data_IF_900944876167
#
_entry.id   IF_900944876167
#
_cell.length_a   1.000
_cell.length_b   1.000
_cell.length_c   1.000
_cell.angle_alpha   90.00
_cell.angle_beta   90.00
_cell.angle_gamma   90.00
#
_symmetry.space_group_name_H-M   'P 1'
#
loop_
_entity.id
_entity.type
_entity.pdbx_description
1 polymer ?
#
# COMPACT_ATOMS: atom_id res chain seq x y z
N UNK A 1 -30.07 -53.84 0.59
CA UNK A 1 -28.89 -53.09 -0.39
C UNK A 1 -28.49 -51.47 -0.08
N UNK A 2 -27.42 -50.80 0.41
CA UNK A 2 -27.83 -48.95 0.88
C UNK A 2 -27.11 -49.01 -0.66
N UNK A 3 -27.41 -47.99 -1.35
CA UNK A 3 -26.78 -47.23 -2.44
C UNK A 3 -26.48 -46.47 -1.79
N UNK A 4 -24.91 -46.23 -2.55
CA UNK A 4 -23.58 -44.48 -2.07
C UNK A 4 -24.65 -43.51 -1.77
N UNK A 5 -24.23 -42.46 -1.33
CA UNK A 5 -24.64 -40.98 -1.29
C UNK A 5 -25.42 -40.74 -2.52
N UNK A 6 -23.73 -40.40 -3.31
CA UNK A 6 -23.19 -39.77 -4.20
C UNK A 6 -24.69 -39.86 -5.52
N UNK A 7 -24.39 -41.52 -5.35
CA UNK A 7 -25.69 -41.98 -6.52
C UNK A 7 -26.99 -41.78 -6.33
N UNK A 8 -27.21 -41.46 -5.06
CA UNK A 8 -28.76 -40.98 -4.67
C UNK A 8 -29.55 -39.45 -4.56
N UNK A 9 -29.14 -38.83 -4.89
CA UNK A 9 -29.05 -37.25 -5.23
C UNK A 9 -28.65 -36.55 -6.37
N UNK A 10 -29.10 -36.42 -7.42
CA UNK A 10 -28.63 -35.98 -8.65
C UNK A 10 -28.30 -34.64 -8.94
N UNK A 11 -28.96 -33.64 -7.99
CA UNK A 11 -28.70 -32.24 -8.01
C UNK A 11 -29.60 -31.47 -6.31
N UNK A 12 -28.48 -30.23 -6.11
CA UNK A 12 -29.14 -30.59 -4.79
C UNK A 12 -30.44 -29.73 -4.26
N UNK A 13 -31.03 -29.74 -5.34
CA UNK A 13 -32.76 -29.62 -5.89
C UNK A 13 -33.56 -31.21 -5.16
N UNK A 14 -32.70 -32.11 -5.30
CA UNK A 14 -33.27 -33.54 -4.92
C UNK A 14 -33.08 -33.87 -3.79
N UNK A 15 -31.91 -32.72 -2.64
CA UNK A 15 -31.75 -33.24 -1.32
C UNK A 15 -32.80 -32.43 -0.81
N UNK A 16 -33.03 -30.91 -1.34
CA UNK A 16 -34.00 -29.95 -0.67
C UNK A 16 -35.37 -30.77 -0.47
N UNK A 17 -35.70 -31.37 -1.34
CA UNK A 17 -37.15 -32.27 -1.74
C UNK A 17 -37.13 -33.40 -0.73
N UNK A 18 -36.13 -34.12 -0.51
CA UNK A 18 -36.48 -35.09 0.83
C UNK A 18 -36.28 -34.63 1.68
N UNK A 19 -35.14 -33.64 1.88
CA UNK A 19 -35.60 -33.01 3.33
C UNK A 19 -36.91 -32.72 3.95
N UNK A 20 -37.39 -31.94 2.87
CA UNK A 20 -39.32 -31.42 2.60
C UNK A 20 -39.87 -32.89 2.78
N UNK A 21 -39.81 -33.91 2.71
CA UNK A 21 -40.41 -35.30 1.94
C UNK A 21 -40.52 -35.53 3.33
N UNK A 22 -39.25 -35.73 4.26
CA UNK A 22 -39.41 -36.43 6.06
C UNK A 22 -39.62 -35.51 6.42
N UNK A 23 -40.13 -34.43 6.35
CA UNK A 23 -40.94 -33.74 7.28
C UNK A 23 -42.45 -34.13 7.92
N UNK A 24 -42.21 -35.27 7.56
CA UNK A 24 -44.07 -36.00 7.43
C UNK A 24 -43.69 -36.16 9.14
N UNK A 25 -44.10 -35.35 10.21
CA UNK A 25 -44.83 -35.50 11.50
C UNK A 25 -44.71 -33.96 11.89
N UNK A 26 -45.12 -32.84 11.71
CA UNK A 26 -44.86 -31.82 12.80
C UNK A 26 -46.07 -31.26 12.75
N UNK A 27 -46.76 -31.11 13.86
CA UNK A 27 -48.24 -30.48 14.29
C UNK A 27 -48.61 -29.35 13.81
N UNK A 28 -49.06 -28.54 14.57
CA UNK A 28 -49.51 -26.70 14.66
C UNK A 28 -48.05 -25.92 14.67
N UNK A 29 -46.90 -26.34 14.90
CA UNK A 29 -45.53 -25.67 15.10
C UNK A 29 -44.99 -25.95 13.65
N UNK A 30 -45.44 -26.59 12.47
CA UNK A 30 -45.09 -26.57 11.49
C UNK A 30 -44.15 -25.01 10.44
N UNK A 31 -44.87 -23.79 10.92
CA UNK A 31 -45.16 -22.44 10.84
C UNK A 31 -44.09 -21.77 11.20
N UNK A 32 -44.03 -22.26 12.82
CA UNK A 32 -42.80 -21.83 13.33
C UNK A 32 -41.02 -22.16 13.21
N UNK A 33 -41.42 -23.64 12.97
CA UNK A 33 -39.97 -24.34 12.44
C UNK A 33 -39.64 -24.21 11.03
N UNK A 34 -40.24 -23.95 9.98
CA UNK A 34 -40.11 -23.26 8.84
C UNK A 34 -39.49 -21.74 8.85
N UNK A 35 -40.40 -20.60 9.64
CA UNK A 35 -39.85 -19.63 10.28
C UNK A 35 -38.28 -19.52 10.51
N UNK A 36 -38.04 -20.35 11.83
CA UNK A 36 -36.46 -20.43 12.32
C UNK A 36 -35.51 -21.04 11.29
N UNK A 37 -36.13 -21.50 10.45
CA UNK A 37 -35.35 -22.53 9.55
C UNK A 37 -34.70 -21.68 7.90
N UNK A 38 -35.88 -20.72 7.75
CA UNK A 38 -36.06 -19.59 6.48
C UNK A 38 -34.85 -18.42 6.90
N UNK A 39 -34.77 -18.40 8.56
CA UNK A 39 -34.36 -17.33 9.22
C UNK A 39 -32.54 -17.64 9.26
N UNK A 40 -32.66 -19.00 9.66
CA UNK A 40 -31.16 -19.56 9.98
C UNK A 40 -30.88 -19.50 8.27
N UNK A 41 -31.11 -20.27 7.27
CA UNK A 41 -31.09 -20.42 5.98
C UNK A 41 -30.53 -18.88 5.68
N UNK A 42 -31.16 -17.40 5.76
CA UNK A 42 -30.80 -16.05 5.47
C UNK A 42 -29.88 -15.71 6.17
N UNK A 43 -29.72 -16.00 7.46
CA UNK A 43 -28.54 -16.02 8.25
C UNK A 43 -26.70 -16.49 7.80
N UNK A 44 -26.82 -17.62 7.44
CA UNK A 44 -26.01 -18.07 6.27
C UNK A 44 -25.44 -17.67 5.05
N UNK A 45 -26.75 -17.56 4.73
CA UNK A 45 -26.35 -16.70 3.08
C UNK A 45 -26.06 -15.48 3.22
N UNK A 46 -26.63 -14.60 4.46
CA UNK A 46 -25.82 -13.53 4.80
C UNK A 46 -24.24 -13.51 4.86
N UNK A 47 -24.08 -14.63 5.84
CA UNK A 47 -22.71 -14.57 6.42
C UNK A 47 -21.52 -15.42 4.93
N UNK A 48 -22.24 -16.27 4.35
CA UNK A 48 -21.39 -16.11 3.03
C UNK A 48 -21.42 -15.94 1.97
N UNK A 49 -22.54 -14.39 1.96
CA UNK A 49 -21.99 -13.32 1.28
C UNK A 49 -20.97 -12.55 2.26
N UNK A 50 -20.95 -11.91 3.23
CA UNK A 50 -19.41 -11.51 3.34
C UNK A 50 -18.45 -11.63 3.55
N UNK A 51 -18.21 -12.96 3.66
CA UNK A 51 -17.11 -13.65 3.58
C UNK A 51 -16.32 -13.54 2.10
N UNK A 52 -17.12 -13.78 1.27
CA UNK A 52 -16.89 -14.03 -0.25
C UNK A 52 -16.43 -12.56 -0.34
N UNK A 53 -17.30 -11.38 -0.47
CA UNK A 53 -16.86 -9.85 0.01
C UNK A 53 -15.83 -9.46 0.42
N UNK A 54 -15.89 -9.95 1.29
CA UNK A 54 -14.03 -10.52 1.99
C UNK A 54 -12.90 -10.47 1.53
N UNK A 55 -13.06 -11.79 0.85
CA UNK A 55 -11.82 -12.38 0.09
C UNK A 55 -12.07 -12.10 -0.96
N UNK A 56 -12.61 -11.70 -1.85
CA UNK A 56 -12.67 -10.84 -3.21
C UNK A 56 -12.04 -9.44 -2.94
N UNK A 57 -12.23 -8.85 -1.74
CA UNK A 57 -11.49 -7.30 -1.51
C UNK A 57 -10.35 -7.79 -0.97
N UNK A 58 -9.70 -8.69 -0.16
CA UNK A 58 -8.15 -9.03 -0.02
C UNK A 58 -7.89 -9.57 -1.06
N UNK A 59 -8.09 -10.60 -2.26
CA UNK A 59 -7.53 -10.55 -3.41
C UNK A 59 -6.84 -9.45 -4.16
N UNK A 60 -8.23 -8.83 -4.08
CA UNK A 60 -7.84 -7.28 -5.15
C UNK A 60 -6.74 -6.23 -4.34
N UNK A 61 -6.45 -6.55 -2.86
CA UNK A 61 -5.41 -5.74 -2.21
C UNK A 61 -4.25 -6.63 -2.26
N UNK A 62 -4.36 -7.93 -2.47
CA UNK A 62 -2.91 -8.53 -2.43
C UNK A 62 -2.15 -7.82 -4.01
N UNK A 63 -3.57 -8.10 -5.11
CA UNK A 63 -2.93 -8.00 -6.48
C UNK A 63 -2.09 -6.52 -6.33
N UNK A 64 -3.35 -5.80 -6.16
CA UNK A 64 -2.10 -4.28 -5.77
C UNK A 64 -1.36 -4.36 -5.55
N UNK A 65 -0.73 -4.96 -3.84
CA UNK A 65 0.45 -5.01 -3.37
C UNK A 65 1.36 -5.52 -4.29
N UNK A 66 0.82 -6.75 -5.12
CA UNK A 66 2.01 -7.51 -5.77
C UNK A 66 2.59 -6.71 -6.94
N UNK A 67 1.30 -5.99 -7.85
CA UNK A 67 1.83 -5.38 -8.72
C UNK A 67 2.85 -3.34 -8.42
N UNK A 68 2.52 -3.30 -6.89
CA UNK A 68 3.40 -2.03 -6.15
C UNK A 68 4.68 -2.63 -6.19
N UNK A 69 4.62 -3.71 -5.58
CA UNK A 69 6.24 -4.59 -4.91
C UNK A 69 7.10 -4.72 -6.82
N UNK A 70 6.15 -5.42 -6.99
CA UNK A 70 6.80 -5.72 -8.96
C UNK A 70 7.51 -4.56 -9.39
N UNK A 71 6.76 -3.55 -9.02
CA UNK A 71 7.31 -2.11 -10.06
C UNK A 71 8.00 -1.45 -8.98
N UNK A 72 8.39 -1.19 -7.52
CA UNK A 72 9.64 -0.91 -6.84
C UNK A 72 10.27 -1.60 -7.38
N UNK A 73 10.49 -2.94 -7.02
CA UNK A 73 11.66 -3.94 -7.70
C UNK A 73 12.44 -3.67 -9.05
N UNK A 74 11.40 -3.47 -9.93
CA UNK A 74 11.77 -3.82 -11.10
C UNK A 74 12.37 -1.93 -12.16
N UNK A 75 12.20 -1.13 -11.08
CA UNK A 75 12.17 0.65 -11.18
C UNK A 75 13.19 0.87 -10.62
N UNK A 76 13.34 0.64 -8.95
CA UNK A 76 14.39 0.94 -8.18
C UNK A 76 15.41 -0.09 -7.90
N UNK A 77 15.22 -1.19 -6.95
CA UNK A 77 15.99 -2.28 -6.76
C UNK A 77 16.77 -3.20 -7.55
N UNK A 78 15.98 -3.09 -8.88
CA UNK A 78 17.11 -3.68 -10.05
C UNK A 78 18.19 -2.72 -10.21
N UNK A 79 17.75 -1.24 -10.77
CA UNK A 79 19.00 -0.25 -11.57
C UNK A 79 20.15 -0.13 -9.98
N UNK A 80 19.82 -0.24 -8.89
CA UNK A 80 20.60 0.33 -7.75
C UNK A 80 21.25 -1.13 -7.54
N UNK A 81 20.44 -2.12 -7.69
CA UNK A 81 21.64 -3.35 -7.89
C UNK A 81 22.34 -3.67 -8.36
N UNK A 82 22.63 -3.63 -9.75
CA UNK A 82 23.12 -3.17 -11.32
C UNK A 82 24.42 -2.01 -11.08
N UNK A 83 24.08 -0.80 -10.09
CA UNK A 83 25.32 -0.18 -9.99
C UNK A 83 25.95 -0.81 -9.11
N UNK A 84 25.70 -1.27 -7.75
CA UNK A 84 26.65 -1.96 -7.14
C UNK A 84 26.84 -3.16 -7.31
N UNK A 85 26.72 -4.16 -8.31
CA UNK A 85 27.58 -5.31 -8.76
C UNK A 85 28.65 -4.56 -9.98
N UNK A 86 28.52 -3.83 -10.27
CA UNK A 86 29.31 -2.67 -11.15
C UNK A 86 30.54 -2.06 -10.52
N UNK A 87 30.27 -1.57 -9.51
CA UNK A 87 30.86 -0.98 -8.69
C UNK A 87 32.02 -2.19 -8.07
N UNK A 88 31.81 -3.13 -7.47
CA UNK A 88 32.15 -3.87 -6.97
C UNK A 88 32.96 -4.77 -8.11
N UNK A 89 32.72 -4.42 -9.36
CA UNK A 89 33.26 -5.58 -10.52
C UNK A 89 34.11 -4.53 -10.50
N UNK A 90 34.13 -2.83 -10.79
CA UNK A 90 35.72 -2.21 -11.33
C UNK A 90 35.80 -1.96 -10.03
N UNK A 91 35.85 -1.82 -8.46
CA UNK A 91 36.40 -1.72 -7.81
C UNK A 91 38.16 -2.56 -7.50
N UNK A 92 37.78 -3.43 -7.38
CA UNK A 92 38.65 -4.13 -7.37
C UNK A 92 39.46 -4.64 -5.79
N UNK A 93 38.25 -4.25 -4.61
CA UNK A 93 38.79 -3.57 -3.74
C UNK A 93 38.31 -4.75 -2.81
N UNK A 94 38.74 -5.03 -1.63
CA UNK A 94 38.41 -6.27 -0.50
C UNK A 94 37.17 -5.81 0.10
N UNK A 95 36.95 -4.42 0.34
CA UNK A 95 35.94 -3.62 0.70
C UNK A 95 34.49 -3.60 -0.48
N UNK A 96 33.81 -4.61 -0.18
CA UNK A 96 32.43 -4.80 -1.43
C UNK A 96 31.23 -3.83 -0.62
N UNK A 97 30.47 -2.93 -1.58
CA UNK A 97 29.44 -2.32 -1.54
C UNK A 97 28.54 -3.89 -1.49
N UNK A 98 27.12 -3.47 -0.40
CA UNK A 98 26.48 -4.46 -0.01
C UNK A 98 25.20 -3.88 -0.10
N UNK A 99 24.21 -4.24 -0.70
CA UNK A 99 22.45 -4.28 -0.74
C UNK A 99 21.78 -5.29 -0.14
N UNK A 100 21.12 -4.99 0.85
CA UNK A 100 20.43 -5.93 1.49
C UNK A 100 18.77 -5.52 1.45
N UNK A 101 18.12 -6.56 1.09
CA UNK A 101 16.56 -6.18 0.88
C UNK A 101 15.79 -6.45 2.16
N UNK A 102 15.32 -5.57 2.67
CA UNK A 102 14.36 -5.99 4.01
C UNK A 102 12.69 -5.91 3.69
N UNK A 103 12.00 -6.75 3.54
CA UNK A 103 10.66 -7.34 3.21
C UNK A 103 10.22 -6.82 4.69
N UNK A 104 9.16 -5.93 4.44
CA UNK A 104 8.16 -6.36 5.96
C UNK A 104 7.27 -6.67 5.21
N UNK A 105 5.72 -7.03 5.68
CA UNK A 105 4.89 -7.76 5.21
C UNK A 105 4.08 -6.62 4.16
N UNK A 106 3.94 -5.54 4.29
CA UNK A 106 3.39 -4.65 3.17
C UNK A 106 4.77 -3.36 2.62
N UNK A 107 5.61 -2.98 3.69
CA UNK A 107 6.66 -2.06 3.08
C UNK A 107 7.87 -3.14 3.14
N UNK A 108 8.29 -2.03 1.53
CA UNK A 108 9.66 -2.65 1.07
C UNK A 108 10.38 -1.94 1.61
N UNK A 109 12.24 -2.03 1.87
CA UNK A 109 13.03 -1.50 1.61
C UNK A 109 14.24 -2.23 1.58
N UNK A 110 15.36 -1.32 1.34
CA UNK A 110 16.38 -1.96 0.25
C UNK A 110 17.57 -0.73 1.51
N UNK A 111 18.55 -1.61 1.75
CA UNK A 111 19.71 -0.82 2.62
C UNK A 111 21.12 -0.85 1.75
N UNK A 112 21.77 0.36 1.37
CA UNK A 112 22.82 -0.20 0.49
C UNK A 112 24.17 0.57 1.86
N UNK A 113 25.29 -0.43 2.16
CA UNK A 113 25.84 -0.54 3.38
C UNK A 113 27.44 -0.03 1.62
N UNK A 114 28.57 0.72 2.24
CA UNK A 114 29.63 1.02 2.00
C UNK A 114 30.58 1.25 3.19
N UNK A 115 31.59 0.49 3.50
CA UNK A 115 32.63 1.18 4.52
C UNK A 115 31.61 1.45 5.47
N UNK A 116 31.41 2.64 6.31
CA UNK A 116 31.12 3.27 7.75
C UNK A 116 29.68 3.80 7.18
N UNK A 117 29.14 3.97 5.68
CA UNK A 117 27.88 5.03 5.12
C UNK A 117 26.72 3.94 4.67
N UNK A 118 25.75 4.74 4.72
CA UNK A 118 24.80 4.04 4.48
C UNK A 118 23.55 4.43 3.43
N UNK A 119 22.26 3.91 2.93
CA UNK A 119 22.05 4.77 1.82
C UNK A 119 20.67 3.39 2.48
N UNK A 120 19.41 4.01 3.11
CA UNK A 120 18.17 3.29 3.05
C UNK A 120 16.93 4.01 2.33
N UNK A 121 17.10 3.15 1.22
CA UNK A 121 15.66 3.75 0.23
C UNK A 121 14.52 2.39 0.98
N UNK A 122 13.09 3.17 1.67
CA UNK A 122 12.15 2.72 2.33
C UNK A 122 10.93 3.20 1.21
N UNK A 123 9.69 2.07 1.34
CA UNK A 123 9.02 2.32 0.57
C UNK A 123 7.46 1.92 1.20
N UNK A 124 6.29 2.33 1.21
CA UNK A 124 5.32 2.20 1.45
C UNK A 124 3.91 1.70 1.19
N UNK A 125 3.76 1.22 0.64
CA UNK A 125 2.20 1.15 -0.27
C UNK A 125 1.23 1.98 0.94
N UNK A 126 0.30 2.69 0.53
CA UNK A 126 -0.71 3.61 0.90
C UNK A 126 -2.04 2.72 1.36
N UNK A 127 -2.27 2.80 2.63
CA UNK A 127 -3.84 1.80 2.64
C UNK A 127 -4.85 2.82 3.15
N UNK A 128 -6.08 2.65 3.43
CA UNK A 128 -7.20 3.31 4.17
C UNK A 128 -6.82 3.96 5.29
N UNK A 129 -5.87 3.32 6.26
CA UNK A 129 -5.67 4.25 7.04
C UNK A 129 -4.87 5.61 6.95
N UNK A 130 -4.05 5.56 5.56
CA UNK A 130 -3.38 6.69 5.38
C UNK A 130 -3.68 7.69 4.52
N UNK A 131 -4.77 8.27 5.82
CA UNK A 131 -5.76 9.11 4.71
C UNK A 131 -5.72 10.83 5.93
N UNK A 132 -5.91 11.93 5.53
CA UNK A 132 -5.49 12.53 6.22
C UNK A 132 -7.30 12.64 6.80
N UNK A 133 -7.86 12.54 8.33
CA UNK A 133 -8.89 12.82 8.67
C UNK A 133 -8.85 13.97 9.81
N UNK A 134 -9.49 14.70 9.34
CA UNK A 134 -10.17 16.14 9.64
C UNK A 134 -11.70 16.25 10.25
N UNK A 135 -12.15 17.18 11.55
CA UNK A 135 -13.55 17.18 11.69
C UNK A 135 -13.65 18.69 11.32
N UNK A 136 -14.61 18.73 10.37
CA UNK A 136 -14.48 20.12 10.18
C UNK A 136 -15.93 20.31 10.51
N UNK A 137 -16.65 21.72 11.18
CA UNK A 137 -17.73 22.29 11.22
C UNK A 137 -18.60 22.07 10.31
N UNK A 138 -19.72 21.42 9.80
CA UNK A 138 -20.63 22.06 8.73
C UNK A 138 -21.30 23.18 8.83
N UNK A 139 -21.92 23.84 7.94
CA UNK A 139 -22.83 25.19 7.80
C UNK A 139 -24.09 25.35 8.91
N UNK A 140 -24.43 23.91 9.33
CA UNK A 140 -25.42 23.71 10.10
C UNK A 140 -24.92 23.39 11.58
N UNK A 141 -23.42 23.63 11.98
CA UNK A 141 -22.82 22.92 13.39
C UNK A 141 -22.98 21.90 13.65
N UNK A 142 -22.93 20.67 12.72
CA UNK A 142 -22.49 19.56 12.70
C UNK A 142 -21.08 19.50 12.56
N UNK A 143 -20.25 18.41 13.07
CA UNK A 143 -19.40 18.17 13.18
C UNK A 143 -18.96 16.97 12.37
N UNK A 144 -18.08 16.96 10.97
CA UNK A 144 -18.43 15.98 10.14
C UNK A 144 -16.88 15.73 9.88
N UNK A 145 -16.77 14.34 9.84
CA UNK A 145 -15.77 14.06 9.70
C UNK A 145 -15.47 14.03 8.03
N UNK A 146 -13.93 14.91 7.65
CA UNK A 146 -13.42 15.19 6.22
C UNK A 146 -12.84 13.76 6.22
N UNK A 147 -12.82 12.85 5.32
CA UNK A 147 -11.37 11.83 5.48
C UNK A 147 -11.19 12.53 3.33
N UNK A 148 -9.74 13.14 3.84
CA UNK A 148 -9.17 13.64 2.12
C UNK A 148 -7.86 12.34 1.91
N UNK A 149 -8.04 11.85 1.03
CA UNK A 149 -7.00 11.16 0.32
C UNK A 149 -5.85 11.98 0.03
N UNK A 150 -4.29 11.19 -0.01
CA UNK A 150 -3.27 11.93 -0.64
C UNK A 150 -2.93 11.67 -2.57
N UNK A 151 -3.36 12.96 -2.84
CA UNK A 151 -3.09 13.56 -4.25
C UNK A 151 -2.16 14.59 -4.25
N UNK A 152 -1.40 14.14 -5.69
CA UNK A 152 -0.22 14.55 -6.31
C UNK A 152 -0.57 15.08 -7.57
N UNK A 153 -0.69 16.89 -8.27
CA UNK A 153 -0.74 16.98 -9.40
C UNK A 153 -1.78 16.20 -9.95
N UNK A 154 -3.13 16.54 -8.92
CA UNK A 154 -5.15 15.62 -9.03
C UNK A 154 -4.82 14.42 -9.21
N UNK A 155 -3.83 13.56 -9.42
CA UNK A 155 -3.38 12.18 -9.43
C UNK A 155 -3.59 11.47 -8.31
N UNK A 156 -4.04 10.52 -7.60
CA UNK A 156 -4.05 9.81 -6.54
C UNK A 156 -2.47 9.61 -6.33
N UNK A 157 -2.16 9.50 -4.89
CA UNK A 157 -0.86 8.76 -4.82
C UNK A 157 -1.53 7.38 -4.50
N UNK A 158 -1.07 6.34 -4.81
CA UNK A 158 -0.54 4.85 -4.76
C UNK A 158 0.37 4.24 -3.69
N UNK A 159 1.20 5.07 -3.12
CA UNK A 159 2.69 4.41 -2.19
C UNK A 159 3.69 5.96 -2.45
N UNK A 160 4.13 5.72 -1.60
CA UNK A 160 5.56 6.56 -1.19
C UNK A 160 6.50 6.18 -0.50
N UNK A 161 8.22 6.74 -0.87
CA UNK A 161 8.74 6.00 0.16
C UNK A 161 10.37 7.41 0.31
N UNK A 162 11.09 7.18 0.98
CA UNK A 162 12.35 7.97 1.25
C UNK A 162 13.18 7.65 0.96
N UNK A 163 14.64 8.07 0.45
CA UNK A 163 16.34 7.75 0.25
C UNK A 163 16.66 8.65 1.30
N UNK A 164 17.49 7.83 2.18
CA UNK A 164 17.51 8.33 3.21
C UNK A 164 19.27 7.76 3.79
N UNK A 165 20.63 8.91 4.06
CA UNK A 165 21.35 8.87 4.14
C UNK A 165 22.19 8.76 5.29
N UNK A 166 23.16 8.39 5.84
CA UNK A 166 23.93 8.15 6.93
C UNK A 166 23.90 9.82 7.31
N UNK A 167 24.16 10.54 6.31
CA UNK A 167 24.55 11.97 7.20
C UNK A 167 22.99 13.10 7.45
N UNK A 168 21.75 11.99 7.26
CA UNK A 168 20.69 12.54 7.28
C UNK A 168 20.07 13.70 6.36
N UNK A 169 20.71 13.19 5.23
CA UNK A 169 20.45 13.80 3.74
C UNK A 169 19.49 13.00 3.33
N UNK A 170 18.13 13.25 2.46
CA UNK A 170 17.29 12.26 1.87
C UNK A 170 16.50 13.36 0.85
N UNK A 171 15.82 12.30 -0.03
CA UNK A 171 14.85 12.38 -1.25
C UNK A 171 13.14 11.67 -0.69
N UNK A 172 12.53 11.94 -1.41
CA UNK A 172 11.25 11.48 -1.11
C UNK A 172 10.51 10.88 -2.50
N UNK A 173 10.52 9.60 -2.59
CA UNK A 173 9.68 8.77 -4.12
C UNK A 173 8.65 9.09 -3.74
N UNK A 174 7.74 8.88 -4.88
CA UNK A 174 6.07 9.28 -4.40
C UNK A 174 5.51 8.42 -5.98
N UNK A 175 4.91 6.81 -5.68
CA UNK A 175 4.29 6.68 -6.83
C UNK A 175 2.92 7.21 -6.82
N UNK A 176 2.32 7.66 -8.18
CA UNK A 176 0.39 8.07 -8.41
C UNK A 176 -0.07 7.21 -9.20
N UNK A 177 -0.73 7.25 -9.60
CA UNK A 177 -1.84 6.57 -10.38
C UNK A 177 -1.59 7.24 -11.77
N UNK A 178 -1.32 6.36 -12.68
CA UNK A 178 -1.32 6.61 -13.72
C UNK A 178 -2.56 6.09 -14.96
N UNK A 179 -3.35 7.19 -15.24
CA UNK A 179 -4.56 6.75 -16.48
C UNK A 179 -4.64 5.72 -17.27
N UNK A 180 -3.56 5.18 -17.85
CA UNK A 180 -3.22 4.38 -19.26
C UNK A 180 -3.14 3.33 -18.66
N UNK A 181 -2.40 3.03 -17.38
CA UNK A 181 -2.28 1.19 -16.98
C UNK A 181 -2.00 1.25 -15.93
N UNK A 182 -2.11 0.00 -15.89
CA UNK A 182 -2.11 -0.70 -14.12
C UNK A 182 -0.66 -0.24 -13.19
N UNK A 183 0.20 0.34 -14.03
CA UNK A 183 1.27 0.77 -12.92
C UNK A 183 1.17 2.73 -12.57
N UNK A 184 2.04 2.17 -11.87
CA UNK A 184 1.84 3.91 -11.44
C UNK A 184 3.07 4.87 -12.55
N UNK A 185 3.55 6.24 -12.34
CA UNK A 185 3.75 6.78 -12.47
C UNK A 185 4.78 7.44 -11.21
N UNK A 186 6.10 7.63 -11.52
CA UNK A 186 6.71 7.58 -10.17
C UNK A 186 7.28 9.64 -10.64
N UNK A 187 7.35 9.91 -9.12
CA UNK A 187 7.93 11.53 -9.07
C UNK A 187 8.90 10.87 -7.80
N UNK A 188 9.65 11.59 -7.78
CA UNK A 188 10.99 12.69 -7.20
C UNK A 188 10.52 13.50 -6.45
N UNK A 189 10.27 13.78 -5.45
CA UNK A 189 10.02 14.93 -4.20
C UNK A 189 11.86 15.29 -3.45
N UNK A 190 11.93 16.42 -3.77
CA UNK A 190 12.81 17.13 -3.48
C UNK A 190 12.54 18.42 -1.94
N UNK A 191 12.73 17.82 -0.68
CA UNK A 191 12.38 18.86 0.35
C UNK A 191 13.76 19.63 0.89
N UNK A 192 13.30 20.85 1.08
CA UNK A 192 14.87 21.84 1.59
C UNK A 192 14.11 22.58 2.27
N UNK A 193 14.18 23.23 3.18
CA UNK A 193 13.81 24.31 4.23
C UNK A 193 13.30 25.69 3.32
N UNK A 194 12.14 26.09 3.95
CA UNK A 194 12.10 27.80 3.16
C UNK A 194 12.46 28.88 4.01
N UNK A 195 12.91 29.65 3.17
CA UNK A 195 12.76 31.03 4.00
C UNK A 195 12.20 31.17 5.14
N UNK A 196 11.29 31.16 5.30
CA UNK A 196 9.97 30.75 6.43
C UNK A 196 10.54 29.95 7.67
N UNK A 197 11.08 29.20 7.42
CA UNK A 197 11.35 28.19 8.22
C UNK A 197 12.77 28.58 9.40
N UNK A 198 12.12 28.62 10.57
CA UNK A 198 12.70 28.32 11.66
C UNK A 198 13.48 27.00 11.69
N UNK A 199 14.86 26.64 11.55
CA UNK A 199 15.28 25.16 10.71
C UNK A 199 15.56 24.79 12.58
N UNK A 200 14.12 24.07 12.96
CA UNK A 200 14.21 24.04 14.67
C UNK A 200 15.05 22.56 14.45
N UNK A 201 14.32 21.55 13.04
CA UNK A 201 14.13 20.01 13.14
C UNK A 201 15.73 19.51 12.80
N UNK A 202 16.75 20.59 12.68
CA UNK A 202 18.25 20.14 12.53
C UNK A 202 18.20 19.14 11.30
N UNK A 203 17.50 19.25 10.57
CA UNK A 203 17.68 18.11 9.12
C UNK A 203 19.00 18.84 8.02
N UNK A 204 19.70 18.60 7.72
CA UNK A 204 20.39 19.22 6.45
C UNK A 204 19.57 18.84 5.29
N UNK A 205 19.60 19.83 4.75
CA UNK A 205 19.08 20.26 2.90
C UNK A 205 19.91 19.20 1.68
N UNK A 206 19.03 18.42 1.18
CA UNK A 206 17.66 18.10 1.32
C UNK A 206 17.46 17.18 2.07
N UNK A 207 16.15 16.63 2.75
CA UNK A 207 16.27 15.84 3.39
C UNK A 207 14.70 14.88 2.73
N UNK A 208 14.45 13.52 3.13
CA UNK A 208 13.16 12.82 3.36
C UNK A 208 12.58 13.31 4.44
N UNK A 209 10.77 13.23 3.98
CA UNK A 209 9.66 13.24 5.30
C UNK A 209 9.49 11.89 5.89
N UNK A 210 8.90 11.72 7.00
CA UNK A 210 8.66 10.13 7.76
C UNK A 210 7.77 9.78 7.14
N UNK A 211 7.35 8.49 7.36
CA UNK A 211 5.89 7.97 6.63
C UNK A 211 4.88 8.18 7.06
N UNK A 212 4.88 9.25 7.95
CA UNK A 212 2.99 10.45 8.67
C UNK A 212 3.53 11.37 8.19
N UNK A 213 4.61 11.88 7.89
CA UNK A 213 4.60 13.64 7.54
C UNK A 213 4.14 13.45 5.76
N UNK A 214 4.75 12.70 5.14
CA UNK A 214 4.38 12.92 3.99
C UNK A 214 3.40 13.16 3.67
N UNK A 215 2.36 12.10 3.77
CA UNK A 215 1.01 12.02 3.74
C UNK A 215 0.30 13.85 4.04
N UNK A 216 0.98 14.09 5.02
CA UNK A 216 0.11 15.79 5.83
C UNK A 216 0.79 16.68 4.62
N UNK A 217 2.06 16.29 4.10
CA UNK A 217 2.75 17.58 3.34
C UNK A 217 2.76 17.19 1.72
N UNK A 218 2.57 16.31 1.58
CA UNK A 218 2.83 15.91 -0.24
C UNK A 218 1.03 17.03 -0.86
N UNK A 219 0.09 17.71 -0.09
CA UNK A 219 -0.97 18.53 -1.08
C UNK A 219 -0.11 19.91 -0.78
N UNK A 220 0.96 20.39 -0.58
CA UNK A 220 1.55 21.41 -0.17
C UNK A 220 2.74 21.78 -1.21
N UNK A 221 3.00 20.79 -2.39
CA UNK A 221 3.52 20.67 -3.48
C UNK A 221 3.35 22.45 -3.99
N UNK A 222 4.15 23.32 -4.56
CA UNK A 222 3.83 23.90 -4.78
C UNK A 222 3.22 25.51 -4.06
N UNK A 223 2.95 25.49 -3.08
CA UNK A 223 2.13 26.26 -2.36
C UNK A 223 3.44 26.41 -1.20
N UNK A 224 3.11 27.88 -0.82
CA UNK A 224 3.68 28.60 0.14
C UNK A 224 3.95 27.82 1.37
N UNK A 225 4.90 27.00 2.13
CA UNK A 225 4.44 26.47 3.26
C UNK A 225 6.09 26.41 3.37
N UNK A 226 6.13 25.99 5.11
CA UNK A 226 7.28 25.94 5.81
C UNK A 226 8.05 24.99 4.85
N UNK A 227 8.12 24.30 3.78
CA UNK A 227 8.82 23.40 3.41
C UNK A 227 8.90 23.80 1.93
N UNK A 228 9.85 23.89 1.31
CA UNK A 228 10.40 24.16 -0.45
C UNK A 228 9.89 22.52 -0.88
N UNK A 229 9.02 22.05 -1.71
CA UNK A 229 8.39 20.82 -2.35
C UNK A 229 8.99 20.78 -3.55
N UNK A 230 10.01 20.76 -4.17
CA UNK A 230 10.36 20.41 -5.75
C UNK A 230 9.88 19.10 -5.98
N UNK A 231 9.01 18.77 -7.14
CA UNK A 231 8.43 17.66 -7.90
C UNK A 231 8.51 17.53 -9.19
N UNK A 232 9.56 16.52 -9.67
CA UNK A 232 10.26 16.06 -10.74
C UNK A 232 9.93 14.39 -11.65
N UNK A 233 9.61 13.85 -12.54
CA UNK A 233 9.85 12.57 -12.99
C UNK A 233 11.36 11.84 -11.99
N UNK A 234 10.54 10.96 -11.75
CA UNK A 234 11.88 9.94 -11.44
C UNK A 234 12.41 8.94 -12.40
N UNK A 235 14.05 9.70 -12.22
CA UNK A 235 14.40 8.65 -13.34
C UNK A 235 15.48 7.61 -12.56
N UNK A 236 16.18 6.31 -12.90
CA UNK A 236 16.67 5.55 -12.45
C UNK A 236 18.33 6.39 -11.82
N UNK A 237 18.79 7.02 -12.62
CA UNK A 237 20.18 7.69 -13.05
C UNK A 237 19.91 8.79 -11.51
N UNK A 238 18.87 9.46 -11.21
CA UNK A 238 18.27 10.50 -9.81
C UNK A 238 18.83 9.93 -8.69
N UNK A 239 18.58 8.36 -8.63
CA UNK A 239 18.70 7.48 -7.15
C UNK A 239 20.00 7.01 -7.43
N UNK A 240 20.79 6.43 -8.07
CA UNK A 240 22.04 6.37 -8.72
C UNK A 240 22.71 7.63 -8.38
N UNK A 241 22.48 8.40 -8.95
CA UNK A 241 23.35 9.74 -8.79
C UNK A 241 23.32 10.55 -7.48
N UNK A 242 22.26 10.00 -6.62
CA UNK A 242 22.06 10.60 -4.94
C UNK A 242 23.34 9.52 -3.98
N UNK A 243 22.81 8.12 -4.69
CA UNK A 243 23.84 7.00 -3.53
C UNK A 243 25.14 7.52 -4.22
N UNK A 244 25.82 7.62 -5.64
CA UNK A 244 27.09 7.88 -5.35
C UNK A 244 27.97 9.04 -4.51
N UNK A 245 26.79 10.37 -4.19
CA UNK A 245 27.18 11.20 -3.56
C UNK A 245 26.89 11.32 -2.23
N UNK A 246 26.39 10.30 -1.64
CA UNK A 246 25.66 9.56 -0.34
C UNK A 246 27.07 8.89 0.43
N UNK A 247 27.58 8.12 -0.62
CA UNK A 247 28.58 6.79 0.12
C UNK A 247 29.44 7.55 0.06
#
# INVERSE_FOLDING_TARGET
>A
MAKKPANRYKNWDCVRKDLIDSTKNVGDHKSAINNILNNKISRDLEIDKTLSKQQIQAQELQRRNDILKFQFNSEIVSPVTDFVNDFNNVSGSTAMMKISEISGKNDLACKIVFDRKFVNIWFHPLTESDVLKRYADDIWGGNRLHITKPTMKGKQVLAWGGIECSDKKGLNIVLVHSESDEYGDWYLLKNTHSSFSRNNDGRPDPFAFNSDELVKEIHNIGVMHIYNLAAKPLEAKDIVDFISNSL
#
